data_IF_728916492694
#
_entry.id   IF_728916492694
#
_cell.length_a   1.000
_cell.length_b   1.000
_cell.length_c   1.000
_cell.angle_alpha   90.00
_cell.angle_beta   90.00
_cell.angle_gamma   90.00
#
_symmetry.space_group_name_H-M   'P 1'
#
loop_
_entity.id
_entity.type
_entity.pdbx_description
1 polymer ?
#
# COMPACT_ATOMS: atom_id res chain seq x y z
N UNK A 1 26.62 30.40 -30.32
CA UNK A 1 25.53 29.53 -30.07
C UNK A 1 25.31 28.96 -29.00
N UNK A 2 24.02 28.63 -28.62
CA UNK A 2 23.75 28.56 -26.97
C UNK A 2 25.34 27.53 -26.31
N UNK A 3 24.97 27.95 -25.24
CA UNK A 3 26.45 26.80 -24.49
C UNK A 3 24.72 25.77 -23.77
N UNK A 4 25.23 24.31 -24.25
CA UNK A 4 24.52 23.32 -23.85
C UNK A 4 25.32 22.93 -22.31
N UNK A 5 24.27 22.81 -21.43
CA UNK A 5 24.76 22.66 -20.08
C UNK A 5 23.83 20.71 -19.67
N UNK A 6 25.15 20.05 -18.93
CA UNK A 6 23.75 19.31 -18.38
C UNK A 6 22.09 19.64 -17.51
N UNK A 7 21.50 18.76 -17.41
CA UNK A 7 20.10 19.06 -16.79
C UNK A 7 20.17 19.07 -15.59
N UNK A 8 19.47 20.46 -14.79
CA UNK A 8 19.12 20.90 -13.54
C UNK A 8 18.46 19.53 -12.70
N UNK A 9 19.36 20.15 -11.37
CA UNK A 9 18.78 19.17 -10.23
C UNK A 9 17.14 19.21 -10.22
N UNK A 10 16.36 17.84 -10.51
CA UNK A 10 15.03 18.06 -10.12
C UNK A 10 14.19 18.38 -8.53
N UNK A 11 14.04 19.37 -8.41
CA UNK A 11 13.94 20.58 -7.47
C UNK A 11 12.33 19.66 -7.00
N UNK A 12 11.58 19.48 -8.09
CA UNK A 12 9.92 19.20 -7.55
C UNK A 12 9.66 17.51 -8.19
N UNK A 13 9.90 16.99 -6.59
CA UNK A 13 9.58 15.43 -6.95
C UNK A 13 8.47 15.05 -5.71
N UNK A 14 7.88 14.27 -6.48
CA UNK A 14 6.52 13.93 -5.27
C UNK A 14 6.89 12.72 -5.51
N UNK A 15 6.68 11.65 -4.37
CA UNK A 15 6.21 10.32 -4.11
C UNK A 15 4.62 10.26 -3.54
N UNK A 16 3.65 9.12 -3.92
CA UNK A 16 2.81 8.28 -3.11
C UNK A 16 2.89 7.25 -2.85
N UNK A 17 2.54 6.76 -1.95
CA UNK A 17 3.26 5.43 -1.14
C UNK A 17 1.56 4.55 -1.53
N UNK A 18 2.09 3.26 -2.40
CA UNK A 18 1.26 2.14 -2.59
C UNK A 18 1.22 1.00 -1.20
N UNK A 19 0.64 -0.13 -1.70
CA UNK A 19 0.55 -1.58 -1.01
C UNK A 19 2.08 -1.62 -0.95
N UNK A 20 2.38 -2.43 -2.16
CA UNK A 20 3.69 -3.01 -2.45
C UNK A 20 4.54 -2.16 -3.51
N UNK A 21 4.58 -1.25 -3.48
CA UNK A 21 5.32 -0.27 -4.57
C UNK A 21 5.19 1.13 -3.78
N UNK A 22 5.65 2.24 -4.70
CA UNK A 22 5.60 3.35 -4.60
C UNK A 22 5.52 4.49 -6.07
N UNK A 23 4.44 5.42 -6.23
CA UNK A 23 4.11 6.06 -7.44
C UNK A 23 5.17 7.34 -6.98
N UNK A 24 6.50 7.37 -8.09
CA UNK A 24 6.98 8.22 -8.34
C UNK A 24 6.90 9.27 -9.40
N UNK A 25 6.50 10.94 -8.87
CA UNK A 25 6.43 11.51 -9.85
C UNK A 25 6.90 13.00 -9.79
N UNK A 26 7.84 13.50 -11.01
CA UNK A 26 8.32 14.88 -10.82
C UNK A 26 8.27 15.43 -11.96
N UNK A 27 8.70 16.44 -12.18
CA UNK A 27 8.48 17.97 -12.88
C UNK A 27 9.36 17.41 -13.67
N UNK A 28 9.85 17.88 -15.23
CA UNK A 28 11.33 17.84 -15.83
C UNK A 28 11.74 19.19 -15.45
N UNK A 29 13.07 18.92 -15.41
CA UNK A 29 14.12 20.08 -15.03
C UNK A 29 14.63 20.86 -16.18
N UNK A 30 15.19 22.16 -15.48
CA UNK A 30 15.65 22.79 -17.09
C UNK A 30 16.92 21.91 -17.59
N UNK A 31 16.36 21.45 -18.68
CA UNK A 31 17.24 20.79 -19.78
C UNK A 31 18.73 21.38 -20.23
N UNK A 32 19.04 23.01 -19.74
CA UNK A 32 20.21 23.38 -20.19
C UNK A 32 20.63 23.69 -21.33
N UNK A 33 19.64 23.86 -22.31
CA UNK A 33 19.62 23.90 -23.91
C UNK A 33 19.92 22.66 -24.87
N UNK A 34 19.80 21.37 -23.65
CA UNK A 34 19.77 20.31 -24.34
C UNK A 34 18.89 19.29 -24.01
N UNK A 35 18.35 18.73 -25.11
CA UNK A 35 16.97 18.00 -24.89
C UNK A 35 17.42 16.86 -23.69
N UNK A 36 16.25 16.14 -23.18
CA UNK A 36 16.17 15.04 -22.08
C UNK A 36 15.88 13.84 -22.76
N UNK A 37 16.78 13.06 -22.78
CA UNK A 37 17.05 11.71 -23.50
C UNK A 37 16.48 10.34 -22.31
N UNK A 38 16.50 10.67 -21.51
CA UNK A 38 16.13 9.43 -19.91
C UNK A 38 16.21 10.27 -18.78
N UNK A 39 15.70 9.30 -18.15
CA UNK A 39 16.00 9.67 -16.60
C UNK A 39 16.20 8.52 -15.52
N UNK A 40 17.15 8.51 -14.74
CA UNK A 40 17.58 7.53 -13.61
C UNK A 40 17.26 7.60 -12.26
N UNK A 41 16.86 6.67 -11.83
CA UNK A 41 16.36 6.55 -10.63
C UNK A 41 17.05 5.52 -9.48
N UNK A 42 17.12 5.97 -8.30
CA UNK A 42 17.67 4.92 -7.49
C UNK A 42 16.95 4.97 -6.46
N UNK A 43 16.86 3.69 -5.61
CA UNK A 43 16.17 3.75 -4.42
C UNK A 43 17.44 2.98 -3.19
N UNK A 44 17.04 3.01 -1.87
CA UNK A 44 17.64 2.15 -0.83
C UNK A 44 16.52 2.22 0.22
N UNK A 45 16.92 1.34 1.43
CA UNK A 45 16.34 1.10 2.55
C UNK A 45 16.55 2.91 3.34
N UNK A 46 15.64 3.36 3.94
CA UNK A 46 16.24 4.46 4.60
C UNK A 46 16.88 4.34 5.68
N UNK A 47 17.60 4.85 6.60
CA UNK A 47 17.80 4.92 7.62
C UNK A 47 16.80 5.44 8.88
N UNK A 48 16.36 4.19 9.62
CA UNK A 48 15.02 4.40 11.12
C UNK A 48 16.50 4.97 12.08
N UNK A 49 15.91 5.89 12.55
CA UNK A 49 16.33 5.99 14.01
C UNK A 49 15.61 5.09 15.15
N UNK A 50 16.75 5.05 16.68
CA UNK A 50 16.01 4.24 17.29
C UNK A 50 15.37 4.86 18.31
N UNK A 51 14.15 3.94 18.59
CA UNK A 51 13.17 4.50 19.02
C UNK A 51 13.59 3.74 20.77
N UNK A 52 13.44 4.17 21.88
CA UNK A 52 14.10 3.96 23.50
C UNK A 52 12.77 3.20 23.80
N UNK A 53 12.81 2.75 24.69
CA UNK A 53 11.60 1.57 25.19
C UNK A 53 10.91 2.95 26.13
N UNK A 54 9.50 2.37 25.74
CA UNK A 54 8.71 3.50 26.59
C UNK A 54 7.21 2.35 27.34
N UNK A 55 7.02 2.82 28.48
CA UNK A 55 5.60 2.46 29.31
C UNK A 55 4.70 2.86 28.40
N UNK A 56 3.59 2.29 28.00
CA UNK A 56 1.97 2.57 28.06
C UNK A 56 1.15 2.22 29.10
N UNK A 57 0.69 3.21 29.84
CA UNK A 57 -0.72 2.46 30.82
C UNK A 57 -1.70 2.62 30.32
N UNK A 58 -2.48 1.34 30.21
CA UNK A 58 -3.85 0.84 29.50
C UNK A 58 -4.72 1.21 30.55
N UNK A 59 -5.86 2.39 31.08
CA UNK A 59 -6.64 2.51 31.45
C UNK A 59 -7.64 0.75 32.24
N UNK A 60 -7.47 0.91 33.50
CA UNK A 60 -8.99 0.10 33.69
C UNK A 60 -9.78 0.55 33.88
N UNK A 61 -10.93 -0.60 33.62
CA UNK A 61 -12.51 -0.17 33.53
C UNK A 61 -13.21 -0.47 34.94
N UNK A 62 -12.77 0.61 35.49
CA UNK A 62 -13.60 0.27 37.16
C UNK A 62 -15.40 0.09 37.33
N UNK A 63 -15.94 0.41 36.38
CA UNK A 63 -17.50 0.21 35.99
C UNK A 63 -17.94 -0.73 35.18
N UNK A 64 -16.95 -1.82 34.71
CA UNK A 64 -16.91 -3.44 33.95
C UNK A 64 -17.50 -4.01 35.23
N UNK A 65 -18.15 -5.34 34.65
CA UNK A 65 -18.07 -6.20 35.83
C UNK A 65 -17.68 -7.45 34.94
N UNK A 66 -16.60 -7.98 35.43
CA UNK A 66 -15.67 -7.48 36.67
C UNK A 66 -15.04 -6.50 36.36
N UNK A 67 -14.60 -5.66 37.09
CA UNK A 67 -13.69 -4.38 37.14
C UNK A 67 -12.31 -4.72 36.73
N UNK A 68 -11.92 -3.96 35.18
CA UNK A 68 -10.76 -4.29 34.99
C UNK A 68 -9.51 -3.16 35.90
N UNK A 69 -8.36 -3.80 35.94
CA UNK A 69 -7.44 -3.34 36.49
C UNK A 69 -6.51 -2.76 35.96
N UNK A 70 -6.12 -1.20 36.37
CA UNK A 70 -4.76 -0.71 35.07
C UNK A 70 -4.07 -1.62 35.19
N UNK A 71 -3.42 -1.86 34.22
CA UNK A 71 -1.82 -2.51 33.44
C UNK A 71 -1.24 -1.07 32.83
N UNK A 72 0.11 -1.67 32.63
CA UNK A 72 1.38 -1.28 31.72
C UNK A 72 1.76 -2.05 30.93
N UNK A 73 1.90 -1.27 29.90
CA UNK A 73 2.52 -2.29 28.57
C UNK A 73 4.17 -1.30 28.64
N UNK A 74 4.92 -2.55 28.58
CA UNK A 74 6.07 -2.11 28.20
C UNK A 74 6.59 -2.48 26.92
N UNK A 75 6.85 -1.34 25.62
CA UNK A 75 6.89 -1.45 24.75
C UNK A 75 8.82 -1.53 24.60
N UNK A 76 9.12 -2.51 23.84
CA UNK A 76 10.36 -2.90 23.42
C UNK A 76 11.44 -1.36 22.99
N UNK A 77 12.72 -1.42 22.91
CA UNK A 77 13.67 -0.51 22.35
C UNK A 77 13.35 -0.97 20.75
N UNK A 78 13.32 -0.14 20.34
CA UNK A 78 13.49 -0.84 17.88
C UNK A 78 15.18 0.15 18.30
N UNK A 79 16.54 -0.54 17.81
CA UNK A 79 17.41 -0.32 17.43
C UNK A 79 17.38 0.54 16.13
N UNK A 80 18.63 1.17 16.29
CA UNK A 80 18.43 2.53 15.33
C UNK A 80 19.20 1.09 13.95
N UNK A 81 18.78 1.29 12.54
CA UNK A 81 18.97 0.94 11.59
C UNK A 81 19.42 1.88 10.41
N UNK A 82 20.77 1.07 10.41
CA UNK A 82 21.41 2.17 8.87
C UNK A 82 20.78 2.41 7.39
N UNK A 83 20.77 3.35 6.89
CA UNK A 83 20.54 3.06 5.57
C UNK A 83 21.08 2.06 4.45
N UNK A 84 20.11 1.30 4.02
CA UNK A 84 20.84 0.29 2.73
C UNK A 84 21.80 1.24 1.67
N UNK A 85 22.37 0.21 1.09
CA UNK A 85 23.50 0.56 -0.29
C UNK A 85 22.21 1.07 -1.24
N UNK A 86 22.20 2.10 -1.97
CA UNK A 86 21.47 2.63 -3.33
C UNK A 86 21.91 1.65 -4.12
N UNK A 87 20.92 1.04 -5.06
CA UNK A 87 20.43 0.22 -6.12
C UNK A 87 19.81 1.63 -6.88
N UNK A 88 20.03 1.39 -8.35
CA UNK A 88 19.46 1.28 -9.56
C UNK A 88 17.98 0.82 -9.55
N UNK A 89 17.36 1.41 -10.16
CA UNK A 89 15.50 1.14 -10.78
C UNK A 89 15.48 1.09 -11.94
N UNK A 90 15.43 0.10 -12.76
CA UNK A 90 15.71 -0.02 -14.04
C UNK A 90 14.54 -0.06 -14.82
N UNK A 91 13.40 1.38 -14.36
CA UNK A 91 12.28 1.76 -14.85
C UNK A 91 12.45 3.37 -15.96
N UNK A 92 11.21 2.75 -16.93
CA UNK A 92 11.39 4.19 -18.32
C UNK A 92 10.06 4.77 -17.80
N UNK A 93 9.93 6.01 -16.91
CA UNK A 93 9.08 6.68 -16.89
C UNK A 93 7.71 7.32 -17.77
N UNK A 94 6.68 7.08 -17.38
CA UNK A 94 5.78 8.15 -18.49
C UNK A 94 5.98 9.53 -18.27
N UNK A 95 5.90 10.23 -19.71
CA UNK A 95 5.95 11.36 -19.75
C UNK A 95 4.09 11.86 -19.82
N UNK A 96 3.77 13.06 -18.87
CA UNK A 96 2.15 13.60 -18.98
C UNK A 96 2.50 14.40 -18.87
N UNK A 97 2.16 15.65 -19.83
CA UNK A 97 1.49 17.27 -19.69
C UNK A 97 0.65 17.77 -18.47
N UNK A 98 0.92 18.54 -17.77
CA UNK A 98 -0.13 19.00 -16.68
C UNK A 98 -0.46 20.62 -16.90
N UNK A 99 -1.30 21.33 -17.14
CA UNK A 99 -1.55 22.33 -17.24
C UNK A 99 -1.24 23.23 -18.84
N UNK A 100 -0.94 22.35 -19.60
CA UNK A 100 -0.15 22.25 -21.23
C UNK A 100 1.05 22.92 -21.57
N UNK A 101 1.65 23.24 -20.59
CA UNK A 101 3.15 23.66 -20.67
C UNK A 101 4.51 22.45 -19.40
N UNK A 102 3.56 22.14 -18.49
CA UNK A 102 4.15 21.51 -17.94
C UNK A 102 4.65 20.03 -18.05
N UNK A 103 6.11 19.97 -18.84
CA UNK A 103 6.22 17.83 -18.72
C UNK A 103 6.52 17.63 -17.02
N UNK A 104 5.89 16.68 -16.66
CA UNK A 104 5.58 15.35 -15.89
C UNK A 104 6.01 14.37 -16.25
N UNK A 105 6.40 13.38 -15.54
CA UNK A 105 7.19 12.23 -15.52
C UNK A 105 6.88 11.17 -14.38
N UNK A 106 6.02 10.13 -14.75
CA UNK A 106 5.66 9.18 -13.91
C UNK A 106 6.53 7.86 -13.56
N UNK A 107 6.46 7.33 -13.09
CA UNK A 107 6.79 5.72 -12.54
C UNK A 107 5.93 5.37 -11.62
N UNK A 108 5.55 3.92 -11.10
CA UNK A 108 5.15 2.96 -10.13
C UNK A 108 6.74 1.97 -10.13
N UNK A 109 7.18 2.03 -8.66
CA UNK A 109 8.30 1.21 -8.22
C UNK A 109 7.34 0.12 -7.62
N UNK A 110 7.36 -1.24 -8.06
CA UNK A 110 6.65 -2.23 -7.38
C UNK A 110 7.62 -3.39 -6.57
N UNK A 111 7.20 -4.10 -6.21
CA UNK A 111 7.79 -5.54 -4.97
C UNK A 111 9.12 -4.70 -4.44
N UNK A 112 8.62 -3.68 -3.42
CA UNK A 112 8.84 -3.39 -2.59
C UNK A 112 8.05 -3.62 -1.54
N UNK A 113 8.93 -3.98 -0.10
CA UNK A 113 7.97 -4.61 1.17
C UNK A 113 7.71 -3.88 1.76
N UNK A 114 5.79 -4.12 2.32
CA UNK A 114 5.28 -3.05 2.50
C UNK A 114 6.04 -2.81 4.18
N UNK A 115 5.14 -1.45 4.74
CA UNK A 115 5.67 -0.96 6.01
C UNK A 115 7.19 -0.62 6.19
N UNK A 116 7.96 -1.03 4.84
CA UNK A 116 9.06 -0.12 5.03
C UNK A 116 9.80 0.92 4.64
N UNK A 117 10.30 1.82 5.27
CA UNK A 117 10.70 2.89 4.96
C UNK A 117 11.81 2.90 3.50
N UNK A 118 11.20 3.86 2.40
CA UNK A 118 12.28 3.71 1.31
C UNK A 118 13.11 4.92 0.94
N UNK A 119 13.95 5.45 0.77
CA UNK A 119 14.26 6.55 0.08
C UNK A 119 15.11 6.99 -1.53
N UNK A 120 14.11 7.38 -2.18
CA UNK A 120 13.96 8.19 -3.62
C UNK A 120 14.85 8.83 -4.19
N UNK A 121 15.70 8.58 -4.85
CA UNK A 121 16.15 9.73 -6.04
C UNK A 121 16.27 9.92 -7.01
N UNK A 122 16.09 10.69 -8.30
CA UNK A 122 15.56 10.79 -9.37
C UNK A 122 16.81 12.02 -10.27
N UNK A 123 17.38 12.05 -11.35
CA UNK A 123 18.13 12.55 -11.98
C UNK A 123 17.87 12.47 -13.58
N UNK A 124 18.25 13.29 -14.01
CA UNK A 124 17.56 13.87 -16.08
C UNK A 124 19.31 13.32 -16.35
N UNK A 125 18.71 13.32 -17.58
CA UNK A 125 19.93 13.23 -18.80
C UNK A 125 19.88 13.65 -19.68
N UNK A 126 20.75 14.25 -20.60
CA UNK A 126 20.92 14.71 -21.80
C UNK A 126 21.78 14.46 -22.40
N UNK A 127 22.13 14.55 -23.43
CA UNK A 127 23.40 14.59 -24.64
C UNK A 127 24.97 14.97 -24.05
N UNK A 128 24.97 16.07 -23.06
CA UNK A 128 25.96 16.78 -22.38
C UNK A 128 26.61 16.10 -20.85
N UNK A 129 25.18 15.10 -20.64
CA UNK A 129 25.53 14.68 -19.30
C UNK A 129 24.03 14.64 -18.29
N UNK A 130 24.22 13.77 -16.77
CA UNK A 130 25.36 13.51 -15.93
C UNK A 130 26.64 12.72 -16.96
N UNK A 131 27.83 12.99 -16.69
CA UNK A 131 29.29 12.09 -16.84
C UNK A 131 29.21 11.74 -15.74
N UNK A 132 29.10 12.35 -14.42
CA UNK A 132 29.40 11.65 -13.08
C UNK A 132 29.50 10.43 -13.10
N UNK A 133 30.13 9.74 -12.32
CA UNK A 133 30.13 8.00 -11.82
C UNK A 133 29.04 7.84 -10.84
N UNK A 134 28.04 6.97 -11.09
CA UNK A 134 27.25 6.36 -9.77
C UNK A 134 27.83 6.99 -8.60
N UNK A 135 28.35 6.58 -8.19
CA UNK A 135 29.57 6.15 -6.68
C UNK A 135 30.03 7.06 -6.60
N UNK A 136 30.17 8.79 -7.53
CA UNK A 136 31.50 9.67 -7.23
C UNK A 136 30.77 11.34 -6.76
N UNK A 137 29.70 11.23 -6.56
CA UNK A 137 29.06 12.09 -5.67
C UNK A 137 27.50 12.03 -5.69
N UNK A 138 26.93 11.97 -4.71
CA UNK A 138 25.59 11.78 -3.65
C UNK A 138 25.26 12.68 -3.55
N UNK A 139 24.44 13.68 -5.09
CA UNK A 139 23.85 14.83 -4.53
C UNK A 139 23.61 16.31 -5.11
N UNK A 140 24.64 16.29 -6.28
CA UNK A 140 24.64 17.66 -6.69
C UNK A 140 24.14 17.97 -8.15
N UNK A 141 23.90 16.43 -8.49
CA UNK A 141 22.66 16.31 -9.62
C UNK A 141 21.53 15.37 -9.85
N UNK A 142 21.31 14.37 -8.30
CA UNK A 142 20.32 14.09 -7.95
C UNK A 142 19.21 14.84 -7.08
N UNK A 143 18.09 14.51 -7.09
CA UNK A 143 17.07 15.15 -6.67
C UNK A 143 17.56 14.95 -5.37
N UNK A 144 16.82 15.80 -4.22
CA UNK A 144 16.44 15.08 -2.80
C UNK A 144 15.64 14.53 -2.59
N UNK A 145 16.65 13.92 -1.46
CA UNK A 145 16.09 12.56 -1.35
C UNK A 145 14.68 12.53 -0.77
N UNK A 146 13.74 11.66 -0.99
CA UNK A 146 12.00 11.61 -0.97
C UNK A 146 12.50 10.03 -0.13
N UNK A 147 11.81 10.17 1.38
CA UNK A 147 11.50 9.33 1.85
C UNK A 147 10.21 8.46 2.03
N UNK A 148 9.85 7.46 2.00
CA UNK A 148 8.50 7.14 2.11
C UNK A 148 8.05 5.80 2.44
N UNK A 149 7.22 5.61 3.39
CA UNK A 149 6.73 3.98 4.11
C UNK A 149 5.78 3.87 3.02
N UNK A 150 6.23 2.95 1.90
CA UNK A 150 5.09 1.77 1.44
C UNK A 150 4.14 1.52 2.62
N UNK A 151 3.23 1.83 1.69
CA UNK A 151 1.62 1.86 2.60
C UNK A 151 1.62 0.03 3.15
N UNK A 152 2.01 -0.14 4.46
CA UNK A 152 1.33 -1.39 5.18
C UNK A 152 -0.09 -1.80 4.30
N UNK A 153 0.33 -2.45 4.29
CA UNK A 153 -1.14 -3.73 3.91
C UNK A 153 -1.46 -3.68 5.91
N UNK A 154 -2.07 -2.94 6.02
CA UNK A 154 -2.94 -3.30 7.67
C UNK A 154 -3.54 -4.53 7.01
N UNK A 155 -2.69 -5.81 7.31
CA UNK A 155 -3.22 -6.63 7.13
C UNK A 155 -4.70 -7.07 8.16
N UNK A 156 -5.44 -6.55 7.62
CA UNK A 156 -6.65 -6.39 9.22
C UNK A 156 -6.79 -7.73 9.86
N UNK A 157 -6.55 -8.54 9.78
CA UNK A 157 -5.84 -9.66 10.98
C UNK A 157 -5.09 -9.12 12.15
N UNK A 158 -4.37 -8.21 11.67
CA UNK A 158 -3.23 -7.81 12.99
C UNK A 158 -3.88 -6.42 13.41
N UNK A 159 -4.73 -5.26 12.43
CA UNK A 159 -5.11 -4.56 12.55
C UNK A 159 -6.24 -4.27 13.48
N UNK A 160 -6.25 -4.50 15.26
CA UNK A 160 -7.00 -4.28 16.25
C UNK A 160 -8.50 -3.01 15.95
N UNK A 161 -8.01 -2.47 14.87
CA UNK A 161 -8.87 -1.09 15.52
C UNK A 161 -10.47 -0.95 14.47
N UNK A 162 -10.47 -1.84 13.67
CA UNK A 162 -12.07 -1.52 12.71
C UNK A 162 -13.11 -1.64 13.46
N UNK A 163 -13.90 -1.02 14.18
CA UNK A 163 -15.25 -1.52 14.89
C UNK A 163 -16.42 -1.72 13.57
N UNK A 164 -16.64 -2.57 13.74
CA UNK A 164 -18.09 -2.85 12.96
C UNK A 164 -19.34 -3.08 14.64
N UNK A 165 -20.36 -1.93 14.04
CA UNK A 165 -21.19 -1.86 15.63
C UNK A 165 -21.62 -3.48 16.00
N UNK A 166 -22.28 -3.09 17.01
CA UNK A 166 -22.77 -4.00 17.45
C UNK A 166 -24.26 -4.62 16.90
N UNK A 167 -23.96 -5.96 16.11
CA UNK A 167 -24.97 -7.03 15.09
C UNK A 167 -25.01 -8.26 16.56
N UNK A 168 -24.97 -8.28 17.27
CA UNK A 168 -25.48 -9.26 18.35
C UNK A 168 -24.69 -10.65 18.14
N UNK A 169 -23.81 -10.80 17.14
CA UNK A 169 -23.17 -12.06 16.17
C UNK A 169 -22.09 -12.55 17.29
N UNK A 170 -21.63 -14.02 17.97
CA UNK A 170 -20.58 -14.25 18.22
C UNK A 170 -19.53 -14.41 16.97
N UNK A 171 -19.00 -14.25 16.55
CA UNK A 171 -17.90 -13.81 15.60
C UNK A 171 -16.77 -14.82 15.93
N UNK A 172 -16.62 -14.46 17.04
CA UNK A 172 -14.99 -15.62 17.45
C UNK A 172 -15.11 -16.69 18.19
N UNK A 173 -16.26 -17.26 18.45
CA UNK A 173 -17.29 -18.55 19.01
C UNK A 173 -16.83 -18.84 20.62
N UNK A 174 -16.21 -17.72 20.86
CA UNK A 174 -15.92 -18.51 22.70
C UNK A 174 -17.41 -18.27 23.14
N UNK A 175 -18.69 -18.13 22.47
CA UNK A 175 -19.86 -18.23 23.49
C UNK A 175 -20.49 -17.05 23.98
N UNK A 176 -19.75 -15.54 23.90
CA UNK A 176 -20.09 -14.05 24.15
C UNK A 176 -20.42 -13.45 23.26
N UNK A 177 -21.84 -12.96 22.82
CA UNK A 177 -22.46 -12.25 22.30
C UNK A 177 -21.62 -10.80 22.57
N UNK A 178 -21.05 -9.96 21.82
CA UNK A 178 -21.23 -8.57 22.33
C UNK A 178 -20.15 -8.00 22.94
N UNK A 179 -18.89 -8.80 22.93
CA UNK A 179 -17.83 -8.12 23.61
C UNK A 179 -16.47 -7.24 22.76
N UNK A 180 -15.90 -6.86 23.44
CA UNK A 180 -15.23 -5.89 22.46
C UNK A 180 -14.23 -6.44 21.64
N UNK A 181 -13.84 -7.59 21.36
CA UNK A 181 -12.93 -8.00 20.73
C UNK A 181 -13.83 -8.38 20.23
N UNK A 182 -15.28 -9.22 19.84
CA UNK A 182 -16.47 -9.13 18.43
C UNK A 182 -16.39 -8.23 18.14
N UNK A 183 -16.51 -6.91 18.28
CA UNK A 183 -16.53 -6.01 17.40
C UNK A 183 -15.14 -5.49 16.46
N UNK A 184 -14.30 -6.48 16.76
CA UNK A 184 -12.79 -6.22 16.21
C UNK A 184 -12.60 -7.23 15.41
N UNK A 185 -13.30 -8.83 15.35
CA UNK A 185 -12.57 -9.44 14.88
C UNK A 185 -13.81 -10.01 13.42
N UNK A 186 -13.92 -8.68 12.31
CA UNK A 186 -14.00 -8.48 11.10
C UNK A 186 -15.89 -8.73 10.99
N UNK A 187 -16.29 -8.58 9.92
CA UNK A 187 -17.34 -9.04 9.75
C UNK A 187 -18.67 -10.22 10.12
N UNK A 188 -20.29 -9.70 10.67
CA UNK A 188 -19.97 -11.09 11.16
C UNK A 188 -20.07 -12.37 10.26
N UNK A 189 -20.03 -13.53 10.93
CA UNK A 189 -19.74 -14.86 10.05
C UNK A 189 -21.05 -15.23 9.66
N UNK A 190 -21.07 -15.56 8.62
CA UNK A 190 -21.86 -16.22 7.36
C UNK A 190 -22.49 -17.28 8.04
N UNK A 191 -23.44 -17.52 7.96
CA UNK A 191 -24.24 -18.88 8.50
C UNK A 191 -23.78 -20.04 7.47
N UNK A 192 -23.84 -20.76 8.55
CA UNK A 192 -23.51 -22.70 8.59
C UNK A 192 -24.26 -23.19 7.05
N UNK A 193 -24.92 -22.72 6.95
CA UNK A 193 -26.26 -23.17 5.58
C UNK A 193 -26.63 -21.50 4.84
N UNK A 194 -25.80 -20.57 4.76
CA UNK A 194 -25.36 -19.84 4.12
C UNK A 194 -25.65 -19.97 2.50
N UNK A 195 -26.57 -19.79 1.42
CA UNK A 195 -26.60 -19.86 -0.16
C UNK A 195 -25.92 -19.09 -1.08
N UNK A 196 -24.31 -19.15 -0.88
CA UNK A 196 -23.25 -18.87 -1.73
C UNK A 196 -24.26 -18.33 -3.22
N UNK A 197 -24.88 -19.47 -3.85
CA UNK A 197 -25.92 -19.16 -5.03
C UNK A 197 -26.94 -18.23 -4.77
N UNK A 198 -26.92 -17.13 -4.14
CA UNK A 198 -28.39 -16.65 -3.91
C UNK A 198 -27.78 -15.09 -5.00
N UNK A 199 -28.99 -15.31 -5.99
CA UNK A 199 -28.38 -13.82 -7.25
C UNK A 199 -28.47 -12.66 -6.43
N UNK A 200 -27.51 -11.37 -6.73
CA UNK A 200 -27.97 -10.76 -6.11
C UNK A 200 -27.59 -9.89 -4.71
N UNK A 201 -26.96 -11.04 -3.99
CA UNK A 201 -26.44 -11.31 -3.12
C UNK A 201 -25.64 -9.81 -2.99
N UNK A 202 -25.32 -9.34 -1.41
CA UNK A 202 -23.72 -7.90 -1.28
C UNK A 202 -22.92 -8.73 -0.28
N UNK A 203 -21.95 -9.05 -0.34
CA UNK A 203 -20.71 -9.33 0.34
C UNK A 203 -20.38 -7.77 0.68
N UNK A 204 -20.29 -7.76 2.45
CA UNK A 204 -19.46 -6.53 3.20
C UNK A 204 -17.89 -6.41 2.68
N UNK A 205 -17.52 -5.37 2.74
CA UNK A 205 -15.78 -5.32 2.77
C UNK A 205 -15.39 -5.82 3.50
N UNK A 206 -13.73 -6.46 3.41
CA UNK A 206 -13.08 -7.53 3.98
C UNK A 206 -13.77 -8.77 4.28
N UNK A 207 -14.27 -8.77 3.08
CA UNK A 207 -15.05 -10.73 3.25
C UNK A 207 -13.70 -11.43 2.99
N UNK A 208 -13.41 -12.67 3.42
CA UNK A 208 -12.17 -13.58 3.28
C UNK A 208 -13.60 -15.19 3.34
N UNK A 209 -12.98 -15.51 1.93
CA UNK A 209 -13.77 -16.74 1.45
C UNK A 209 -12.33 -17.55 1.16
N UNK A 210 -12.08 -18.42 2.54
CA UNK A 210 -11.14 -19.24 2.41
C UNK A 210 -11.64 -20.80 1.87
N UNK A 211 -12.41 -21.24 0.92
CA UNK A 211 -12.53 -22.38 0.45
C UNK A 211 -13.31 -21.44 -0.98
N UNK A 212 -12.98 -22.82 -1.75
CA UNK A 212 -13.96 -22.11 -3.10
C UNK A 212 -14.99 -22.39 -2.75
N UNK A 213 -16.10 -21.11 -2.99
CA UNK A 213 -17.45 -21.15 -3.36
C UNK A 213 -18.06 -21.11 -4.62
N UNK A 214 -19.11 -21.51 -4.59
CA UNK A 214 -20.16 -21.04 -5.74
C UNK A 214 -21.03 -19.82 -5.68
N UNK A 215 -20.56 -18.65 -6.78
CA UNK A 215 -21.23 -17.52 -6.30
C UNK A 215 -22.63 -17.44 -7.19
N UNK A 216 -23.57 -17.06 -7.30
CA UNK A 216 -24.79 -16.73 -8.13
C UNK A 216 -24.35 -15.33 -9.10
N UNK A 217 -25.67 -15.59 -9.88
CA UNK A 217 -25.65 -14.35 -10.46
C UNK A 217 -25.56 -13.00 -10.00
N UNK A 218 -24.99 -11.22 -10.59
CA UNK A 218 -25.60 -10.43 -10.05
C UNK A 218 -24.65 -10.27 -8.65
N UNK A 219 -24.04 -11.02 -8.11
CA UNK A 219 -23.35 -10.71 -6.81
C UNK A 219 -22.59 -9.68 -6.57
N UNK A 220 -22.28 -9.04 -5.57
CA UNK A 220 -21.59 -7.56 -5.67
C UNK A 220 -20.70 -7.52 -4.41
N UNK A 221 -19.03 -7.40 -4.22
CA UNK A 221 -17.99 -7.76 -3.35
C UNK A 221 -17.74 -6.29 -3.05
N UNK A 222 -17.61 -6.31 -1.72
CA UNK A 222 -16.98 -5.01 -0.86
C UNK A 222 -15.65 -5.11 -1.11
N UNK A 223 -15.06 -3.96 -0.92
CA UNK A 223 -13.52 -3.58 -0.70
C UNK A 223 -13.03 -4.63 0.15
N UNK A 224 -11.60 -4.79 -0.49
CA UNK A 224 -10.82 -5.33 0.03
C UNK A 224 -11.18 -7.08 0.46
N UNK A 225 -12.12 -7.67 -0.40
CA UNK A 225 -12.36 -8.78 -0.61
C UNK A 225 -11.67 -10.04 -1.42
N UNK A 226 -11.65 -11.22 -0.28
CA UNK A 226 -10.15 -12.18 -0.71
C UNK A 226 -11.02 -13.51 -0.67
N UNK A 227 -10.16 -14.31 -2.14
CA UNK A 227 -10.81 -15.16 -2.83
C UNK A 227 -9.74 -16.08 -2.09
N UNK A 228 -9.76 -17.46 -1.92
CA UNK A 228 -8.74 -18.56 -2.04
C UNK A 228 -8.38 -18.84 -3.60
N UNK A 229 -7.31 -19.41 -3.71
CA UNK A 229 -6.35 -20.06 -5.13
C UNK A 229 -7.57 -20.55 -5.64
N UNK A 230 -7.67 -20.72 -7.30
CA UNK A 230 -8.50 -21.34 -7.90
C UNK A 230 -9.92 -21.47 -7.75
N UNK A 231 -10.09 -20.63 -6.85
CA UNK A 231 -11.95 -19.77 -6.97
C UNK A 231 -12.18 -20.06 -8.42
N UNK A 232 -13.80 -20.13 -8.74
CA UNK A 232 -13.96 -20.36 -10.20
C UNK A 232 -14.97 -19.38 -10.22
N UNK A 233 -15.33 -18.41 -10.88
CA UNK A 233 -16.77 -17.74 -11.22
C UNK A 233 -17.40 -18.35 -12.59
N UNK A 234 -18.49 -18.58 -12.65
CA UNK A 234 -18.94 -19.37 -14.01
C UNK A 234 -20.42 -18.45 -14.11
N UNK A 235 -20.91 -17.65 -13.25
CA UNK A 235 -21.99 -16.98 -13.13
C UNK A 235 -21.60 -15.27 -13.46
N UNK A 236 -22.33 -14.29 -13.67
CA UNK A 236 -21.66 -12.63 -13.90
C UNK A 236 -21.91 -11.99 -12.89
N UNK A 237 -20.57 -11.95 -12.14
CA UNK A 237 -20.69 -10.99 -10.60
C UNK A 237 -20.03 -9.88 -10.67
N UNK A 238 -20.08 -8.69 -9.93
CA UNK A 238 -19.86 -7.45 -9.82
C UNK A 238 -18.51 -7.33 -8.98
N UNK A 239 -17.15 -6.93 -9.40
CA UNK A 239 -16.04 -6.40 -8.69
C UNK A 239 -15.83 -5.10 -8.20
N UNK A 240 -16.65 -4.38 -7.91
CA UNK A 240 -17.01 -2.89 -7.76
C UNK A 240 -16.20 -2.50 -6.53
N UNK A 241 -15.79 -3.34 -5.97
CA UNK A 241 -14.91 -3.11 -4.84
C UNK A 241 -13.67 -2.90 -5.30
N UNK A 242 -12.92 -1.93 -4.21
CA UNK A 242 -11.57 -1.82 -4.47
C UNK A 242 -10.70 -2.91 -3.63
N UNK A 243 -9.54 -2.87 -4.55
CA UNK A 243 -8.31 -3.65 -3.29
C UNK A 243 -8.94 -5.36 -3.05
N UNK A 244 -9.93 -6.05 -4.50
CA UNK A 244 -10.35 -7.17 -3.93
C UNK A 244 -8.77 -8.13 -4.74
N UNK A 245 -8.42 -9.01 -3.99
CA UNK A 245 -7.60 -10.23 -4.30
C UNK A 245 -8.14 -11.77 -4.68
N UNK A 246 -7.81 -12.04 -5.87
CA UNK A 246 -8.19 -12.88 -6.77
C UNK A 246 -7.23 -14.33 -6.25
N UNK A 247 -6.07 -14.23 -6.20
CA UNK A 247 -5.33 -15.63 -5.92
C UNK A 247 -5.23 -16.52 -6.81
N UNK A 248 -5.77 -16.26 -7.68
CA UNK A 248 -5.45 -17.12 -9.61
C UNK A 248 -6.66 -17.50 -9.35
N UNK A 249 -8.16 -16.70 -9.32
CA UNK A 249 -9.27 -17.12 -9.59
C UNK A 249 -9.37 -16.95 -10.97
N UNK A 250 -10.38 -17.99 -12.02
CA UNK A 250 -11.06 -17.88 -13.15
C UNK A 250 -11.66 -17.59 -13.06
N UNK A 251 -11.97 -16.79 -14.40
CA UNK A 251 -13.52 -16.27 -15.12
C UNK A 251 -13.58 -16.66 -16.17
N UNK A 252 -14.99 -17.56 -16.36
CA UNK A 252 -15.34 -17.58 -17.31
C UNK A 252 -16.23 -16.94 -18.36
N UNK A 253 -17.03 -15.79 -17.64
CA UNK A 253 -17.76 -15.20 -18.20
C UNK A 253 -17.06 -14.01 -18.49
N UNK A 254 -18.11 -12.72 -18.76
CA UNK A 254 -17.71 -11.37 -18.79
C UNK A 254 -18.14 -10.24 -17.40
N UNK A 255 -17.21 -10.69 -16.56
CA UNK A 255 -17.12 -10.11 -15.28
C UNK A 255 -17.31 -8.58 -15.25
N UNK A 256 -17.98 -8.14 -14.48
CA UNK A 256 -17.45 -6.54 -14.39
C UNK A 256 -16.72 -6.04 -13.13
N UNK A 257 -15.54 -5.26 -13.68
CA UNK A 257 -14.29 -4.97 -12.68
C UNK A 257 -14.84 -3.46 -12.65
N UNK A 258 -15.01 -3.02 -11.46
CA UNK A 258 -14.92 -0.83 -11.43
C UNK A 258 -13.93 -0.71 -12.01
#
# INVERSE_FOLDING_TARGET
MPVQMSPQKIDVFYTAPRETGVLLEWREPSNGGAEITSYEIRMRTSALDGVPAYTVTIPGCAACNPPTAESQQTIPAQPAQPAGNWLLFPGIPTETTRGEIEVWQEIEVTGLTNGIMYDFQVRAINSVGPTDDFDDDPGQRWSDGRIVQTQEIVAYHEVSDIFWGNDGVDNDHDGQVDEQDEQRNGPPPLAEDHDYGAEGTQYADDMIFDGQKNFGEGQTFGDNTEFVEGQEFDDDVNFSGEDIKFNGAKFQNAETFG
#
